data_IF_549309585446
#
_entry.id   IF_549309585446
#
_cell.length_a   1.000
_cell.length_b   1.000
_cell.length_c   1.000
_cell.angle_alpha   90.00
_cell.angle_beta   90.00
_cell.angle_gamma   90.00
#
_symmetry.space_group_name_H-M   'P 1'
#
loop_
_entity.id
_entity.type
_entity.pdbx_description
1 polymer ?
#
# COMPACT_ATOMS: atom_id res chain seq x y z
N UNK A 1 -1.15 -55.56 36.56
CA UNK A 1 -0.83 -54.88 35.08
C UNK A 1 -1.36 -53.82 34.87
N UNK A 2 -1.33 -52.69 34.83
CA UNK A 2 -2.18 -51.37 34.63
C UNK A 2 -1.12 -51.32 33.17
N UNK A 3 -1.76 -50.86 31.84
CA UNK A 3 -1.31 -50.15 30.93
C UNK A 3 -1.91 -48.65 31.13
N UNK A 4 -0.98 -48.33 31.17
CA UNK A 4 -0.91 -46.61 30.73
C UNK A 4 -0.82 -46.31 29.41
N UNK A 5 -2.09 -46.04 28.37
CA UNK A 5 -2.03 -45.38 27.01
C UNK A 5 -1.82 -44.16 26.80
N UNK A 6 -0.76 -43.31 26.72
CA UNK A 6 -0.10 -42.21 26.86
C UNK A 6 -0.34 -42.00 24.92
N UNK A 7 -1.47 -41.20 24.98
CA UNK A 7 -2.08 -40.73 23.32
C UNK A 7 -0.73 -39.15 23.32
N UNK A 8 0.51 -39.96 22.64
CA UNK A 8 1.27 -38.74 22.32
C UNK A 8 0.64 -37.87 20.74
N UNK A 9 -0.01 -36.38 21.62
CA UNK A 9 -0.56 -35.55 20.13
C UNK A 9 0.82 -35.03 19.96
N UNK A 10 0.85 -35.64 18.65
CA UNK A 10 1.88 -34.69 17.49
C UNK A 10 1.47 -33.18 17.39
N UNK A 11 1.56 -32.25 18.29
CA UNK A 11 1.19 -30.59 17.57
C UNK A 11 2.07 -30.85 16.31
N UNK A 12 1.67 -30.50 15.10
CA UNK A 12 2.66 -30.05 14.10
C UNK A 12 2.54 -28.71 13.85
N UNK A 13 2.68 -27.92 14.62
CA UNK A 13 3.24 -26.30 14.68
C UNK A 13 3.29 -26.32 13.31
N UNK A 14 2.99 -25.92 12.42
CA UNK A 14 3.39 -25.33 10.91
C UNK A 14 3.88 -24.12 10.94
N UNK A 15 4.96 -23.93 11.24
CA UNK A 15 5.62 -22.50 11.37
C UNK A 15 4.68 -22.04 9.91
N UNK A 16 4.24 -20.83 10.12
CA UNK A 16 3.94 -19.88 9.04
C UNK A 16 4.79 -19.35 9.09
N UNK A 17 5.83 -19.67 7.97
CA UNK A 17 6.45 -18.89 6.76
C UNK A 17 5.63 -18.19 6.64
N UNK A 18 5.71 -16.58 6.73
CA UNK A 18 4.55 -15.47 6.24
C UNK A 18 4.99 -15.15 4.90
N UNK A 19 4.21 -15.78 4.11
CA UNK A 19 3.77 -15.96 2.62
C UNK A 19 2.35 -14.64 3.16
N UNK A 20 2.96 -13.90 2.58
CA UNK A 20 1.13 -12.69 2.37
C UNK A 20 0.96 -13.62 1.52
N UNK A 21 -0.13 -14.15 1.66
CA UNK A 21 -1.47 -14.76 0.93
C UNK A 21 -2.27 -13.22 -0.13
N UNK A 22 -1.29 -12.78 -0.55
CA UNK A 22 -2.04 -11.29 -1.15
C UNK A 22 -2.77 -12.22 -2.54
N UNK A 23 -3.81 -11.82 -2.87
CA UNK A 23 -4.80 -12.48 -3.78
C UNK A 23 -4.72 -11.75 -4.60
N UNK A 24 -4.85 -11.43 -5.93
CA UNK A 24 -4.16 -10.70 -7.04
C UNK A 24 -5.99 -10.42 -7.59
N UNK A 25 -6.59 -9.67 -7.95
CA UNK A 25 -7.87 -9.50 -9.02
C UNK A 25 -7.41 -9.44 -10.13
N UNK A 26 -8.08 -10.29 -10.97
CA UNK A 26 -7.98 -10.55 -12.52
C UNK A 26 -9.13 -10.58 -13.34
N UNK A 27 -9.39 -10.21 -14.53
CA UNK A 27 -10.42 -10.06 -15.58
C UNK A 27 -10.23 -11.09 -15.95
N UNK A 28 -11.75 -12.24 -16.36
CA UNK A 28 -11.53 -12.96 -17.57
C UNK A 28 -12.06 -12.31 -18.95
N UNK A 29 -11.90 -13.59 -19.65
CA UNK A 29 -12.35 -13.12 -21.23
C UNK A 29 -14.08 -12.91 -21.44
N UNK A 30 -14.90 -13.23 -20.29
CA UNK A 30 -16.33 -13.11 -20.19
C UNK A 30 -16.79 -11.34 -19.11
N UNK A 31 -15.55 -10.76 -18.96
CA UNK A 31 -15.53 -9.54 -18.11
C UNK A 31 -16.08 -9.84 -16.91
N UNK A 32 -15.94 -11.27 -16.25
CA UNK A 32 -15.69 -11.40 -15.18
C UNK A 32 -14.67 -11.34 -14.26
N UNK A 33 -14.87 -11.04 -13.03
CA UNK A 33 -13.20 -10.19 -11.99
C UNK A 33 -13.93 -12.25 -10.96
N UNK A 34 -12.22 -12.46 -10.72
CA UNK A 34 -11.51 -13.50 -9.76
C UNK A 34 -10.47 -12.84 -9.35
N UNK A 35 -10.33 -14.33 -8.25
CA UNK A 35 -8.77 -13.62 -7.86
C UNK A 35 -7.86 -14.96 -7.85
N UNK A 36 -6.25 -14.88 -8.05
CA UNK A 36 -5.48 -15.87 -8.08
C UNK A 36 -3.91 -15.43 -6.99
N UNK A 37 -3.61 -16.71 -6.13
CA UNK A 37 -2.57 -16.29 -5.80
C UNK A 37 -1.35 -15.82 -7.13
N UNK A 38 -0.45 -15.68 -6.38
CA UNK A 38 1.06 -14.93 -7.25
C UNK A 38 1.70 -16.00 -8.17
N UNK A 39 1.50 -17.23 -8.04
CA UNK A 39 1.70 -18.20 -8.93
C UNK A 39 0.78 -18.39 -10.32
N UNK A 40 -0.40 -17.54 -9.95
CA UNK A 40 -1.71 -17.28 -11.18
C UNK A 40 -2.63 -18.57 -10.89
N UNK A 41 -2.60 -19.63 -9.88
CA UNK A 41 -3.34 -20.53 -9.92
C UNK A 41 -5.04 -19.74 -8.93
N UNK A 42 -5.79 -19.59 -9.78
CA UNK A 42 -7.00 -19.16 -9.00
C UNK A 42 -7.67 -19.66 -7.99
N UNK A 43 -7.77 -18.58 -6.77
CA UNK A 43 -8.15 -19.26 -5.67
C UNK A 43 -9.69 -18.59 -5.77
N UNK A 44 -10.47 -17.68 -6.17
CA UNK A 44 -12.01 -17.39 -6.55
C UNK A 44 -12.41 -17.33 -7.84
N UNK A 45 -12.74 -18.05 -8.34
CA UNK A 45 -13.45 -17.85 -9.40
C UNK A 45 -14.11 -16.91 -9.73
N UNK A 46 -13.63 -16.56 -11.56
CA UNK A 46 -14.02 -15.09 -12.15
C UNK A 46 -15.69 -15.00 -12.22
N UNK A 47 -16.32 -14.80 -11.86
CA UNK A 47 -17.84 -14.92 -11.17
C UNK A 47 -17.91 -13.18 -10.92
N UNK A 48 -17.86 -12.27 -10.97
CA UNK A 48 -17.79 -11.43 -10.22
C UNK A 48 -18.18 -10.18 -11.21
N UNK A 49 -18.91 -9.28 -11.21
CA UNK A 49 -19.00 -7.41 -12.33
C UNK A 49 -17.85 -6.75 -11.38
N UNK A 50 -17.67 -6.79 -10.32
CA UNK A 50 -16.38 -5.73 -10.09
C UNK A 50 -16.39 -6.31 -8.52
N UNK A 51 -14.99 -5.56 -8.12
CA UNK A 51 -14.55 -5.90 -7.22
C UNK A 51 -13.57 -5.40 -6.84
N UNK A 52 -13.27 -5.12 -5.41
CA UNK A 52 -12.35 -4.43 -5.21
C UNK A 52 -11.40 -5.42 -4.53
N UNK A 53 -9.78 -4.57 -3.72
CA UNK A 53 -9.18 -5.30 -3.47
C UNK A 53 -8.89 -6.23 -2.52
N UNK A 54 -7.99 -6.86 -2.07
CA UNK A 54 -8.30 -8.13 -0.73
C UNK A 54 -7.48 -7.10 0.69
N UNK A 55 -8.02 -6.87 1.55
CA UNK A 55 -7.38 -6.02 2.68
C UNK A 55 -7.84 -6.95 3.92
N UNK A 56 -7.35 -6.96 4.92
CA UNK A 56 -8.02 -7.85 6.12
C UNK A 56 -8.04 -9.18 6.32
N UNK A 57 -7.61 -9.98 4.89
CA UNK A 57 -8.95 -11.35 4.56
C UNK A 57 -10.01 -10.87 4.07
N UNK A 58 -10.49 -10.01 3.69
CA UNK A 58 -11.47 -9.75 3.38
C UNK A 58 -11.65 -8.83 1.83
N UNK A 59 -12.96 -8.61 1.55
CA UNK A 59 -12.97 -8.34 -0.29
C UNK A 59 -14.49 -8.21 -0.58
N UNK A 60 -14.74 -6.60 -0.63
CA UNK A 60 -16.12 -6.58 -1.46
C UNK A 60 -16.18 -7.16 -2.75
N UNK A 61 -16.93 -7.33 -3.01
CA UNK A 61 -17.44 -7.93 -4.48
C UNK A 61 -19.08 -7.80 -4.99
N UNK A 62 -19.41 -7.92 -6.18
CA UNK A 62 -20.84 -7.60 -6.84
C UNK A 62 -20.46 -8.86 -8.06
N UNK A 63 -22.14 -9.89 -7.44
CA UNK A 63 -22.52 -10.58 -8.39
C UNK A 63 -23.55 -9.79 -9.87
N UNK A 64 -23.99 -9.03 -8.96
CA UNK A 64 -25.43 -8.60 -9.53
C UNK A 64 -25.50 -7.03 -9.83
N UNK A 65 -26.14 -6.57 -10.86
CA UNK A 65 -26.28 -4.93 -10.65
C UNK A 65 -28.15 -5.35 -9.95
N UNK A 66 -28.55 -3.54 -9.30
CA UNK A 66 -29.47 -3.47 -8.75
C UNK A 66 -29.58 -2.10 -8.83
N UNK A 67 -31.24 -1.25 -8.76
CA UNK A 67 -31.77 0.10 -9.59
C UNK A 67 -30.35 1.37 -9.06
N UNK A 68 -29.62 0.94 -7.83
CA UNK A 68 -28.70 1.76 -7.23
C UNK A 68 -27.36 1.45 -7.49
N UNK A 69 -27.29 0.68 -8.47
CA UNK A 69 -25.49 0.30 -8.88
C UNK A 69 -25.28 -1.06 -8.97
N UNK A 70 -24.62 -1.28 -7.82
CA UNK A 70 -23.94 -2.73 -7.58
C UNK A 70 -24.47 -3.38 -6.13
N UNK A 71 -24.82 -4.40 -6.14
CA UNK A 71 -25.51 -5.76 -4.66
C UNK A 71 -23.55 -5.26 -4.59
N UNK A 72 -23.10 -5.15 -3.15
CA UNK A 72 -21.99 -5.45 -2.75
C UNK A 72 -22.36 -6.67 -1.58
N UNK A 73 -21.64 -7.60 -1.68
CA UNK A 73 -20.78 -8.79 -1.00
C UNK A 73 -19.84 -8.93 -0.38
N UNK A 74 -19.57 -8.84 1.00
CA UNK A 74 -17.77 -9.35 1.54
C UNK A 74 -17.98 -11.06 1.16
N UNK A 75 -16.60 -11.18 0.78
CA UNK A 75 -15.97 -12.80 0.82
C UNK A 75 -14.84 -12.73 1.49
N UNK A 76 -14.65 -13.82 2.04
CA UNK A 76 -13.01 -14.44 2.64
C UNK A 76 -11.99 -14.33 1.55
N UNK A 77 -10.94 -14.94 1.60
CA UNK A 77 -9.83 -15.18 0.48
C UNK A 77 -10.53 -16.66 0.23
N UNK A 78 -11.35 -17.28 0.81
CA UNK A 78 -11.69 -18.69 -0.46
C UNK A 78 -13.06 -18.53 -1.26
N UNK A 79 -13.00 -17.11 -1.19
CA UNK A 79 -14.26 -16.84 -2.09
C UNK A 79 -15.62 -17.60 -1.22
N UNK A 80 -15.45 -17.39 -0.01
CA UNK A 80 -16.95 -17.89 0.59
C UNK A 80 -17.71 -16.05 1.20
N UNK A 81 -19.18 -15.83 0.91
CA UNK A 81 -19.39 -15.28 1.38
C UNK A 81 -19.55 -15.12 2.84
N UNK A 82 -19.59 -13.95 3.38
CA UNK A 82 -18.83 -13.49 4.95
C UNK A 82 -20.57 -12.65 5.22
N UNK A 83 -20.66 -11.60 4.25
CA UNK A 83 -22.04 -11.05 5.12
C UNK A 83 -22.39 -9.78 3.25
N UNK A 84 -23.50 -9.48 3.47
CA UNK A 84 -24.05 -8.59 2.16
C UNK A 84 -24.39 -7.35 3.52
N UNK A 85 -23.77 -6.33 2.41
CA UNK A 85 -23.90 -4.79 2.97
C UNK A 85 -25.65 -4.03 2.99
N UNK A 86 -26.56 -4.67 1.96
CA UNK A 86 -27.85 -4.48 1.94
C UNK A 86 -27.92 -3.52 1.45
N UNK A 87 -27.99 -2.88 0.09
CA UNK A 87 -27.87 -2.05 -1.25
C UNK A 87 -26.94 -0.76 -0.52
N UNK A 88 -26.21 -1.22 0.25
CA UNK A 88 -24.92 -0.08 0.34
C UNK A 88 -23.52 0.11 -0.43
N UNK A 89 -23.06 0.79 -0.22
CA UNK A 89 -21.96 1.08 -0.78
C UNK A 89 -20.26 0.56 -0.05
N UNK A 90 -19.74 0.11 0.10
CA UNK A 90 -18.27 0.20 0.38
C UNK A 90 -17.50 1.16 0.09
N UNK A 91 -17.06 2.56 0.91
CA UNK A 91 -15.97 3.33 1.15
C UNK A 91 -14.57 2.63 1.12
N UNK A 92 -14.42 1.81 1.60
CA UNK A 92 -12.95 1.87 2.46
C UNK A 92 -12.93 -0.14 1.88
N UNK A 93 -12.01 -0.23 1.58
CA UNK A 93 -11.45 -1.53 2.18
C UNK A 93 -11.42 -2.25 3.57
N UNK A 94 -11.43 -3.06 3.96
CA UNK A 94 -10.87 -3.01 5.55
C UNK A 94 -9.33 -2.56 6.03
N UNK A 95 -9.34 -2.09 7.24
CA UNK A 95 -8.18 -1.41 7.72
C UNK A 95 -7.83 -1.58 9.28
N UNK A 96 -7.27 -2.09 9.62
CA UNK A 96 -7.38 -2.36 11.50
C UNK A 96 -8.74 -3.00 11.88
N UNK A 97 -9.26 -3.71 10.96
CA UNK A 97 -10.37 -4.47 11.13
C UNK A 97 -11.87 -3.93 10.94
N UNK A 98 -11.96 -2.86 10.38
CA UNK A 98 -12.99 -1.65 10.08
C UNK A 98 -13.08 -1.46 8.62
N UNK A 99 -13.96 -1.39 8.17
CA UNK A 99 -14.46 -0.69 6.89
C UNK A 99 -15.39 0.23 6.75
N UNK A 100 -15.40 1.27 5.51
CA UNK A 100 -16.58 2.22 6.04
C UNK A 100 -17.43 1.93 5.17
N UNK A 101 -18.79 2.13 5.37
CA UNK A 101 -20.00 1.76 4.34
C UNK A 101 -20.63 2.72 4.04
N UNK A 102 -21.14 3.33 3.28
CA UNK A 102 -22.28 4.26 3.48
C UNK A 102 -23.33 3.84 2.42
N UNK A 103 -24.83 4.64 2.85
CA UNK A 103 -25.91 4.45 2.40
C UNK A 103 -25.82 5.99 1.63
N UNK A 104 -27.11 6.63 1.04
CA UNK A 104 -27.02 7.79 0.48
C UNK A 104 -27.14 8.78 1.29
N UNK A 105 -27.10 8.91 2.88
CA UNK A 105 -27.28 10.11 3.81
C UNK A 105 -26.32 9.55 4.10
N UNK A 106 -25.94 8.26 4.64
CA UNK A 106 -25.24 8.00 6.13
C UNK A 106 -24.45 7.14 5.83
N UNK A 107 -22.93 7.35 6.40
CA UNK A 107 -21.77 6.05 6.63
C UNK A 107 -21.85 5.51 8.15
N UNK A 108 -21.25 4.49 8.19
CA UNK A 108 -20.82 4.12 9.11
C UNK A 108 -19.26 2.93 8.87
N UNK A 109 -19.25 2.17 10.63
CA UNK A 109 -18.16 1.67 9.97
C UNK A 109 -18.52 0.15 10.89
N UNK A 110 -18.00 -0.93 9.79
CA UNK A 110 -18.38 -2.26 10.14
C UNK A 110 -17.43 -2.97 10.69
N UNK A 111 -17.23 -4.09 11.15
CA UNK A 111 -16.21 -4.69 11.84
C UNK A 111 -16.20 -6.21 10.62
N UNK A 112 -14.99 -6.67 10.79
CA UNK A 112 -15.07 -8.46 9.96
C UNK A 112 -15.95 -9.22 9.74
N UNK A 113 -17.34 -8.58 10.57
CA UNK A 113 -18.33 -9.41 10.93
C UNK A 113 -19.67 -8.94 10.18
N UNK A 114 -19.30 -7.83 9.22
CA UNK A 114 -20.27 -7.06 8.64
C UNK A 114 -21.17 -6.17 9.81
N UNK A 115 -20.95 -5.83 10.96
CA UNK A 115 -21.52 -5.58 12.27
C UNK A 115 -21.14 -3.81 12.26
N UNK A 116 -21.99 -3.37 12.38
CA UNK A 116 -21.76 -1.52 13.03
C UNK A 116 -21.29 -1.97 14.00
N UNK A 117 -20.36 -2.12 15.24
CA UNK A 117 -20.26 -2.11 16.88
C UNK A 117 -20.29 -0.63 17.26
N UNK A 118 -20.42 0.54 16.68
CA UNK A 118 -20.52 1.74 17.80
C UNK A 118 -21.91 1.91 17.64
N UNK A 119 -23.12 1.24 17.12
CA UNK A 119 -24.43 1.78 17.31
C UNK A 119 -24.54 3.45 16.45
N UNK A 120 -23.85 3.69 15.94
CA UNK A 120 -23.66 5.25 15.13
C UNK A 120 -23.59 4.58 14.02
N UNK A 121 -24.02 6.34 13.51
CA UNK A 121 -23.92 6.83 11.70
C UNK A 121 -23.41 8.14 12.19
N UNK A 122 -22.70 8.76 11.03
CA UNK A 122 -22.16 9.95 10.68
C UNK A 122 -22.86 10.06 9.46
N UNK A 123 -22.36 11.85 9.11
CA UNK A 123 -22.76 12.05 7.61
C UNK A 123 -21.73 12.20 6.83
N UNK A 124 -20.57 12.20 6.85
CA UNK A 124 -19.75 12.03 5.99
C UNK A 124 -18.33 11.21 6.82
N UNK A 125 -17.57 11.04 6.16
CA UNK A 125 -16.13 9.80 6.57
C UNK A 125 -15.00 10.34 5.62
N UNK A 126 -14.09 9.99 5.65
CA UNK A 126 -12.64 9.98 5.25
C UNK A 126 -11.28 9.15 5.34
N UNK A 127 -11.40 8.80 4.56
CA UNK A 127 -10.10 7.42 4.53
C UNK A 127 -10.94 6.21 5.65
N UNK A 128 -10.09 5.13 5.29
CA UNK A 128 -10.03 4.11 6.44
C UNK A 128 -9.39 4.11 7.56
N UNK A 129 -9.49 3.42 8.79
CA UNK A 129 -8.74 3.42 9.83
C UNK A 129 -7.40 3.39 9.60
N UNK A 130 -6.55 3.87 10.53
CA UNK A 130 -5.52 4.13 10.62
C UNK A 130 -4.68 4.84 11.51
N UNK A 131 -3.80 4.32 12.47
CA UNK A 131 -3.23 3.99 13.54
C UNK A 131 -4.18 3.75 14.66
N UNK A 132 -5.52 3.76 14.91
CA UNK A 132 -6.51 3.66 15.76
C UNK A 132 -7.45 4.17 15.25
N UNK A 133 -7.12 5.40 14.62
CA UNK A 133 -8.11 6.63 14.27
C UNK A 133 -8.87 6.63 12.64
N UNK A 134 -10.14 7.01 13.10
CA UNK A 134 -10.65 7.83 11.86
C UNK A 134 -11.16 9.12 11.86
N UNK A 135 -11.52 9.89 10.68
CA UNK A 135 -12.13 11.03 10.51
C UNK A 135 -13.39 10.60 10.00
N UNK A 136 -14.15 11.67 10.28
CA UNK A 136 -15.91 11.53 10.38
C UNK A 136 -16.55 13.02 10.63
N UNK A 137 -17.36 12.95 10.29
CA UNK A 137 -18.47 14.29 10.20
C UNK A 137 -19.64 14.28 10.55
N UNK A 138 -20.71 15.16 11.53
CA UNK A 138 -21.73 14.88 11.71
C UNK A 138 -22.39 15.46 11.06
N UNK A 139 -21.86 16.49 10.15
CA UNK A 139 -22.33 17.23 8.52
C UNK A 139 -21.89 17.06 7.56
N UNK A 140 -22.76 16.81 6.65
CA UNK A 140 -22.65 16.61 5.11
C UNK A 140 -21.64 17.78 4.82
N UNK A 141 -20.19 17.50 3.65
CA UNK A 141 -19.49 18.71 3.02
C UNK A 141 -18.99 19.42 4.29
N UNK A 142 -18.58 19.16 5.29
CA UNK A 142 -18.28 19.84 6.59
C UNK A 142 -16.60 19.43 6.81
N UNK A 143 -16.22 20.35 7.83
CA UNK A 143 -14.72 19.71 8.38
C UNK A 143 -15.11 18.39 9.26
N UNK A 144 -13.86 17.27 9.19
CA UNK A 144 -13.81 16.10 10.10
C UNK A 144 -13.35 16.48 11.43
N UNK A 145 -13.68 15.31 11.99
CA UNK A 145 -13.22 14.74 13.59
C UNK A 145 -12.48 14.14 13.46
N UNK A 146 -11.63 13.74 14.45
CA UNK A 146 -10.75 12.03 14.50
C UNK A 146 -11.91 11.30 15.83
N UNK A 147 -12.18 10.39 15.31
CA UNK A 147 -12.71 9.19 16.06
C UNK A 147 -11.27 8.03 16.43
N UNK A 148 -11.96 7.53 17.78
CA UNK A 148 -10.70 6.29 17.62
C UNK A 148 -11.64 4.89 17.71
N UNK A 149 -11.24 4.13 17.86
CA UNK A 149 -11.16 2.36 17.86
C UNK A 149 -12.71 1.91 18.57
N UNK A 150 -13.07 3.00 19.39
CA UNK A 150 -14.42 2.52 19.93
C UNK A 150 -15.32 3.56 19.45
N UNK A 151 -15.06 4.61 18.18
CA UNK A 151 -16.11 5.58 17.68
C UNK A 151 -15.92 6.66 18.65
N UNK A 152 -15.35 6.96 19.98
CA UNK A 152 -15.51 8.45 20.75
C UNK A 152 -14.38 9.26 20.02
N UNK A 153 -15.06 11.06 19.92
CA UNK A 153 -14.57 11.44 19.24
C UNK A 153 -13.25 11.80 20.10
N UNK A 154 -11.94 11.82 19.79
CA UNK A 154 -10.71 12.18 20.18
C UNK A 154 -10.09 13.46 20.37
N UNK A 155 -10.47 14.91 20.18
CA UNK A 155 -10.30 16.24 20.24
C UNK A 155 -11.42 16.37 19.80
N UNK A 156 -11.92 17.88 19.74
CA UNK A 156 -12.73 19.31 19.36
C UNK A 156 -11.85 19.79 18.10
N UNK A 157 -11.25 19.63 17.65
CA UNK A 157 -10.15 20.31 16.32
C UNK A 157 -10.85 19.68 15.15
N UNK A 158 -11.52 20.47 14.46
CA UNK A 158 -11.72 19.79 12.93
C UNK A 158 -10.91 19.76 11.83
N UNK A 159 -10.81 19.41 11.39
CA UNK A 159 -9.78 19.36 9.78
C UNK A 159 -10.51 19.30 8.51
N UNK A 160 -9.85 20.41 7.43
CA UNK A 160 -10.75 20.43 5.83
C UNK A 160 -9.90 18.71 5.25
N UNK A 161 -11.29 18.55 4.08
CA UNK A 161 -10.32 17.11 3.36
C UNK A 161 -9.32 16.79 3.41
N UNK A 162 -8.69 18.04 2.48
CA UNK A 162 -7.06 18.17 2.35
C UNK A 162 -6.27 17.45 3.37
N UNK A 163 -6.34 18.38 4.57
CA UNK A 163 -5.43 18.21 6.08
C UNK A 163 -5.62 16.76 5.97
N UNK A 164 -7.19 16.09 6.42
CA UNK A 164 -6.93 14.65 6.77
C UNK A 164 -6.28 14.12 5.49
N UNK A 165 -6.25 14.25 4.27
CA UNK A 165 -5.70 13.60 3.47
C UNK A 165 -4.29 13.46 3.80
N UNK A 166 -3.26 15.00 3.90
CA UNK A 166 -2.24 14.93 4.70
C UNK A 166 -1.57 13.71 5.51
N UNK A 167 -2.87 13.31 6.76
CA UNK A 167 -2.89 12.68 7.92
C UNK A 167 -2.60 11.33 8.20
N UNK A 168 -3.79 11.55 6.48
CA UNK A 168 -4.15 9.82 6.15
C UNK A 168 -2.40 9.25 5.58
N UNK A 169 -2.05 9.97 4.68
CA UNK A 169 -0.57 10.11 4.19
C UNK A 169 0.55 9.55 5.10
N UNK A 170 0.57 10.31 6.09
CA UNK A 170 1.70 9.96 6.88
C UNK A 170 1.71 8.97 7.92
N UNK A 171 1.84 7.82 7.95
CA UNK A 171 2.17 6.99 8.30
C UNK A 171 2.68 5.90 7.63
N UNK A 172 3.82 5.28 7.71
CA UNK A 172 4.80 4.28 7.63
C UNK A 172 5.75 4.03 6.48
N UNK A 173 5.38 4.22 5.41
CA UNK A 173 5.71 4.16 3.91
C UNK A 173 6.51 5.12 3.81
N UNK A 174 5.98 6.49 4.20
CA UNK A 174 6.02 8.20 3.50
C UNK A 174 7.11 8.75 4.60
N UNK A 175 7.80 8.35 5.74
CA UNK A 175 9.09 8.65 6.34
C UNK A 175 10.23 8.95 5.81
N UNK A 176 10.51 7.62 5.20
CA UNK A 176 11.32 7.41 4.14
C UNK A 176 11.27 7.95 2.79
N UNK A 177 9.94 8.49 2.24
CA UNK A 177 9.74 9.26 1.12
C UNK A 177 9.75 10.44 1.09
N UNK A 178 9.44 11.08 2.03
CA UNK A 178 9.49 12.27 2.37
C UNK A 178 10.72 13.25 2.61
N UNK A 179 11.56 12.67 2.11
CA UNK A 179 12.94 13.69 1.96
C UNK A 179 13.09 14.46 0.79
N UNK A 180 12.77 15.43 1.44
CA UNK A 180 12.58 16.32 0.12
C UNK A 180 13.74 17.05 -0.28
N UNK A 181 14.65 16.70 -1.81
CA UNK A 181 15.65 17.19 -2.31
C UNK A 181 15.76 18.35 -2.56
N UNK A 182 17.26 18.61 -1.96
CA UNK A 182 17.35 20.47 -2.01
C UNK A 182 18.65 20.97 -2.50
N UNK A 183 19.09 21.69 -3.19
CA UNK A 183 19.91 22.42 -3.69
C UNK A 183 20.92 23.12 -3.14
N UNK A 184 22.01 22.84 -2.99
CA UNK A 184 23.33 23.57 -2.53
C UNK A 184 24.47 23.87 -3.59
N UNK A 185 24.97 24.85 -3.72
CA UNK A 185 26.43 25.04 -3.94
C UNK A 185 26.60 24.00 -5.13
N UNK A 186 25.77 23.75 -5.74
CA UNK A 186 25.37 22.79 -7.28
C UNK A 186 25.35 21.05 -7.15
N UNK A 187 25.09 20.82 -5.35
CA UNK A 187 25.38 19.63 -5.38
C UNK A 187 24.01 19.33 -4.49
N UNK A 188 22.87 18.52 -4.84
CA UNK A 188 21.98 18.10 -4.03
C UNK A 188 22.31 17.36 -2.62
N UNK A 189 21.26 17.12 -1.80
CA UNK A 189 20.93 16.50 -0.22
C UNK A 189 19.24 16.45 -0.32
N UNK A 190 19.10 16.30 1.08
CA UNK A 190 18.06 15.75 1.70
C UNK A 190 17.67 16.64 3.14
N UNK A 191 16.59 16.84 3.15
CA UNK A 191 15.82 17.45 4.39
C UNK A 191 14.46 17.14 4.40
N UNK A 192 13.96 17.58 5.69
CA UNK A 192 12.54 16.34 6.32
C UNK A 192 11.59 18.06 5.99
N UNK A 193 9.99 17.28 6.15
CA UNK A 193 9.08 18.07 6.14
C UNK A 193 9.39 19.56 6.54
N UNK A 194 10.32 19.23 8.41
CA UNK A 194 10.33 20.75 9.26
C UNK A 194 11.25 21.51 8.54
N UNK A 195 12.37 21.02 7.68
CA UNK A 195 13.05 21.64 6.42
C UNK A 195 14.49 21.40 7.40
N UNK A 196 14.48 20.55 8.23
CA UNK A 196 15.96 19.91 8.77
C UNK A 196 16.99 19.51 7.91
N UNK A 197 17.83 19.70 7.54
CA UNK A 197 18.78 18.69 6.77
C UNK A 197 19.25 17.50 7.12
N UNK A 198 18.66 16.59 6.53
CA UNK A 198 18.48 15.08 7.04
C UNK A 198 20.14 14.72 6.22
N UNK A 199 20.33 14.70 5.12
CA UNK A 199 21.45 14.65 4.25
C UNK A 199 22.14 15.79 3.40
N UNK A 200 23.48 16.21 4.01
CA UNK A 200 24.12 17.15 3.61
C UNK A 200 23.90 17.75 2.38
N UNK A 201 24.05 18.01 1.28
CA UNK A 201 24.26 17.92 0.02
C UNK A 201 25.73 17.85 -0.42
N UNK A 202 25.63 16.86 -1.38
CA UNK A 202 27.09 16.01 -1.92
C UNK A 202 26.93 15.11 -3.13
N UNK A 203 25.56 14.65 -3.49
CA UNK A 203 25.47 14.27 -4.95
C UNK A 203 24.88 14.91 -6.00
N UNK A 204 25.67 14.62 -7.07
CA UNK A 204 25.60 15.28 -8.47
C UNK A 204 23.76 15.59 -9.06
N UNK A 205 23.40 14.59 -8.79
CA UNK A 205 21.96 14.17 -9.14
C UNK A 205 21.04 13.61 -8.05
N UNK A 206 20.05 13.44 -8.00
CA UNK A 206 19.17 12.45 -7.37
C UNK A 206 18.04 12.48 -7.59
N UNK A 207 17.25 11.34 -7.31
CA UNK A 207 15.85 10.89 -7.91
C UNK A 207 15.46 11.50 -6.31
N UNK A 208 13.77 11.28 -6.35
CA UNK A 208 12.89 11.31 -4.86
C UNK A 208 13.31 9.87 -4.39
N UNK A 209 13.04 10.40 -2.66
CA UNK A 209 12.98 8.53 -1.85
C UNK A 209 11.41 7.93 -2.66
N UNK A 210 12.08 6.79 -2.70
CA UNK A 210 10.62 6.15 -2.98
C UNK A 210 10.85 4.14 -1.99
N UNK A 211 10.31 3.85 -1.36
CA UNK A 211 10.33 2.71 -0.53
C UNK A 211 11.23 3.03 0.70
N UNK A 212 12.03 4.15 0.80
CA UNK A 212 12.92 4.51 1.70
C UNK A 212 14.37 4.47 1.12
N UNK A 213 14.43 4.03 -0.41
CA UNK A 213 15.40 4.10 -0.98
C UNK A 213 15.55 5.79 -2.02
N UNK A 214 16.63 5.58 -2.53
CA UNK A 214 17.14 6.76 -3.58
C UNK A 214 18.10 6.42 -4.52
N UNK A 215 17.75 6.81 -6.30
CA UNK A 215 19.05 6.83 -6.67
C UNK A 215 19.99 7.94 -6.69
N UNK A 216 21.09 8.10 -6.96
CA UNK A 216 22.11 9.40 -6.83
C UNK A 216 22.81 9.15 -7.57
N UNK A 217 23.84 10.38 -8.37
CA UNK A 217 24.60 10.22 -8.52
C UNK A 217 25.82 10.37 -7.89
N UNK A 218 26.69 9.92 -7.34
CA UNK A 218 27.90 10.23 -6.67
C UNK A 218 29.53 11.66 -7.05
N UNK A 219 29.23 11.33 -8.35
CA UNK A 219 30.25 12.07 -8.83
C UNK A 219 30.20 13.01 -10.13
N UNK A 220 30.03 13.89 -10.47
CA UNK A 220 30.33 14.85 -11.44
C UNK A 220 31.33 13.56 -12.57
N UNK A 221 30.56 13.01 -14.06
CA UNK A 221 31.51 12.90 -14.56
C UNK A 221 32.30 13.82 -16.17
N UNK A 222 33.32 13.97 -16.73
CA UNK A 222 33.97 14.85 -17.11
C UNK A 222 33.54 14.65 -18.73
N UNK A 223 32.70 13.95 -19.17
CA UNK A 223 32.16 13.88 -20.47
C UNK A 223 30.39 14.06 -20.43
N UNK A 224 29.93 14.76 -20.12
CA UNK A 224 28.03 14.50 -20.15
C UNK A 224 27.73 14.59 -21.95
N UNK A 225 27.39 13.55 -21.81
CA UNK A 225 27.19 12.63 -23.35
C UNK A 225 25.55 13.18 -22.92
N UNK A 226 24.87 14.09 -23.49
CA UNK A 226 23.68 14.58 -23.50
C UNK A 226 22.68 13.71 -23.58
N UNK A 227 21.53 13.84 -22.08
CA UNK A 227 20.19 13.44 -22.29
C UNK A 227 20.32 11.73 -21.57
N UNK A 228 21.43 11.54 -20.85
CA UNK A 228 21.15 10.06 -19.65
C UNK A 228 20.98 10.84 -18.34
N UNK A 229 19.85 10.21 -17.84
CA UNK A 229 19.18 10.43 -16.35
C UNK A 229 20.28 9.24 -15.44
N UNK A 230 21.69 9.54 -15.76
CA UNK A 230 22.10 7.99 -15.33
C UNK A 230 22.73 8.78 -13.64
N UNK A 231 22.47 7.63 -13.03
CA UNK A 231 22.43 7.25 -11.80
C UNK A 231 23.42 6.30 -11.37
N UNK A 232 24.24 6.34 -10.30
CA UNK A 232 25.16 5.52 -10.24
C UNK A 232 25.65 5.04 -8.69
N UNK A 233 24.62 5.05 -8.15
CA UNK A 233 24.39 4.57 -6.47
C UNK A 233 22.71 4.56 -5.74
N UNK A 234 22.47 4.00 -5.49
CA UNK A 234 21.59 3.44 -4.04
C UNK A 234 21.57 3.73 -2.95
N UNK A 235 20.97 4.58 -2.14
CA UNK A 235 21.03 4.96 -0.77
C UNK A 235 19.88 5.13 0.11
N UNK A 236 20.25 4.62 1.14
CA UNK A 236 19.08 4.84 1.91
C UNK A 236 18.53 6.22 3.00
N UNK A 237 17.63 6.30 3.76
CA UNK A 237 17.09 7.23 4.45
C UNK A 237 18.14 8.25 5.20
N UNK A 238 19.34 7.25 5.33
CA UNK A 238 20.77 8.25 6.47
C UNK A 238 21.29 8.80 5.24
N UNK A 239 21.08 8.26 4.04
CA UNK A 239 22.69 8.66 2.98
C UNK A 239 23.59 7.69 2.97
N UNK A 240 23.20 6.38 3.55
CA UNK A 240 24.32 5.56 3.42
C UNK A 240 24.12 4.90 2.09
N UNK A 241 24.98 4.29 1.22
CA UNK A 241 25.09 3.88 0.27
C UNK A 241 24.79 2.07 0.28
N UNK A 242 23.52 1.84 -0.25
CA UNK A 242 22.92 0.05 -0.36
C UNK A 242 23.31 -0.33 -1.60
N UNK A 243 23.97 0.24 -2.49
CA UNK A 243 24.66 -0.44 -3.48
C UNK A 243 25.07 0.70 -4.54
N UNK A 244 26.01 0.63 -5.42
CA UNK A 244 26.87 1.41 -6.39
C UNK A 244 27.25 0.47 -7.27
N UNK A 245 26.31 0.99 -8.40
CA UNK A 245 26.67 0.12 -10.10
C UNK A 245 25.74 1.12 -11.18
N UNK A 246 26.41 1.37 -11.84
CA UNK A 246 26.26 2.71 -12.91
C UNK A 246 24.85 2.09 -13.60
N UNK A 247 23.83 3.20 -13.54
CA UNK A 247 22.38 3.10 -13.84
C UNK A 247 22.48 3.80 -15.25
N UNK A 248 22.17 3.60 -16.81
CA UNK A 248 22.24 4.55 -17.18
C UNK A 248 21.10 5.57 -17.49
N UNK A 249 19.88 4.49 -17.26
CA UNK A 249 18.69 5.12 -17.44
C UNK A 249 17.65 4.61 -15.76
N UNK A 250 18.18 5.21 -14.86
CA UNK A 250 17.07 4.84 -13.92
C UNK A 250 15.39 5.05 -13.90
N UNK A 251 14.69 3.73 -13.77
CA UNK A 251 13.62 3.62 -14.20
C UNK A 251 12.59 3.62 -12.92
N UNK A 252 13.21 3.70 -11.59
CA UNK A 252 12.41 3.43 -10.70
C UNK A 252 12.01 2.18 -9.89
N UNK A 253 10.87 2.58 -9.40
CA UNK A 253 10.22 0.78 -8.69
C UNK A 253 9.51 0.62 -9.28
N UNK A 254 9.17 -1.23 -9.32
CA UNK A 254 8.32 -1.95 -10.03
C UNK A 254 8.46 -2.73 -8.60
N UNK A 255 7.38 -1.99 -7.92
CA UNK A 255 7.30 -3.08 -6.48
C UNK A 255 8.13 -2.87 -5.68
N UNK A 256 8.62 -3.71 -5.44
CA UNK A 256 9.43 -3.92 -4.08
C UNK A 256 11.08 -3.91 -5.08
N UNK A 257 11.22 -4.29 -6.45
CA UNK A 257 12.54 -3.81 -7.44
C UNK A 257 12.40 -2.47 -7.84
N UNK A 258 13.85 -2.18 -7.73
CA UNK A 258 14.33 -1.08 -8.55
C UNK A 258 14.97 -1.60 -9.61
N UNK A 259 14.09 -1.25 -10.97
CA UNK A 259 14.24 -1.30 -12.31
C UNK A 259 15.09 -0.41 -12.99
N UNK A 260 16.63 -0.71 -13.66
CA UNK A 260 17.04 0.54 -14.78
C UNK A 260 17.41 0.01 -15.61
N UNK A 261 18.00 0.63 -16.38
CA UNK A 261 18.34 0.18 -17.93
C UNK A 261 20.19 0.26 -17.78
N UNK A 262 20.83 -0.68 -17.69
CA UNK A 262 22.24 -1.04 -17.86
C UNK A 262 23.10 -1.16 -18.84
N UNK A 263 23.72 -1.05 -19.27
CA UNK A 263 24.74 -0.89 -20.61
C UNK A 263 25.25 0.16 -21.50
N UNK A 264 26.13 -0.45 -22.29
CA UNK A 264 26.59 0.72 -23.20
C UNK A 264 26.03 1.38 -24.49
N UNK A 265 25.38 2.65 -24.66
CA UNK A 265 24.10 2.71 -25.92
C UNK A 265 22.67 1.40 -25.54
N UNK A 266 22.70 1.18 -26.76
CA UNK A 266 21.75 0.42 -27.59
C UNK A 266 21.81 -0.78 -27.49
N UNK A 267 22.80 -1.22 -26.46
CA UNK A 267 23.63 -2.81 -26.11
C UNK A 267 22.75 -2.90 -25.08
N UNK A 268 22.22 -2.27 -24.33
CA UNK A 268 22.14 -2.64 -22.64
C UNK A 268 20.95 -3.76 -22.88
N UNK A 269 20.42 -3.48 -21.48
CA UNK A 269 19.15 -4.15 -21.06
C UNK A 269 18.47 -3.76 -19.51
N UNK A 270 17.32 -4.08 -19.77
CA UNK A 270 16.57 -3.69 -18.13
C UNK A 270 17.32 -4.88 -16.85
N UNK A 271 17.54 -4.38 -16.17
CA UNK A 271 17.77 -4.69 -14.56
C UNK A 271 17.40 -4.64 -13.46
N UNK A 272 17.57 -5.13 -12.31
CA UNK A 272 16.71 -5.00 -11.22
C UNK A 272 17.77 -5.44 -10.29
N UNK A 273 17.41 -4.50 -9.28
CA UNK A 273 17.80 -4.81 -7.53
C UNK A 273 16.87 -5.17 -6.42
N UNK A 274 16.84 -5.62 -5.57
CA UNK A 274 16.44 -5.67 -4.56
C UNK A 274 16.44 -4.35 -3.96
N UNK A 275 15.70 -4.14 -2.39
CA UNK A 275 15.85 -3.31 -1.38
C UNK A 275 17.06 -3.34 -0.56
N UNK A 276 17.91 -4.17 -0.79
CA UNK A 276 19.17 -4.37 0.03
C UNK A 276 20.64 -4.04 -1.28
N UNK A 277 19.61 -4.24 -2.62
CA UNK A 277 20.64 -3.43 -3.60
C UNK A 277 21.50 -4.61 -4.29
N UNK A 278 21.07 -5.82 -3.93
CA UNK A 278 21.26 -6.81 -4.86
C UNK A 278 20.58 -7.07 -5.96
N UNK A 279 21.58 -7.41 -7.02
CA UNK A 279 21.05 -7.89 -8.43
C UNK A 279 20.17 -8.94 -8.37
N UNK A 280 18.90 -8.42 -9.71
CA UNK A 280 17.77 -9.87 -9.43
C UNK A 280 17.78 -10.16 -11.15
N UNK A 281 18.16 -11.06 -11.16
CA UNK A 281 18.09 -12.01 -12.90
C UNK A 281 17.03 -12.60 -12.68
N UNK A 282 16.06 -11.82 -13.69
CA UNK A 282 15.00 -12.62 -14.28
C UNK A 282 15.34 -14.14 -14.77
N UNK A 283 14.61 -15.67 -14.20
CA UNK A 283 15.17 -16.49 -14.82
C UNK A 283 13.70 -17.12 -15.74
N UNK A 284 13.55 -17.75 -16.94
CA UNK A 284 12.26 -18.47 -17.52
C UNK A 284 12.34 -19.35 -16.74
#
# INVERSE_FOLDING_TARGET
MRYQLTILFLVLSTLVVGQTNKLYKFKAYNDKYGFMDKTGKIKVKPIYLIVEDFSDGLCFVSKETITKGYKWICIDTLGNEVFDIKDNFPETEFSEGFARISSFTDQWFINKKGKNIFNKTWKDGQGNFKNGVAYVSDIQFSNFYPIDTKGMKIENATYSRIEVNRKLNTTSEIEADTLIRFKQDSLWGFKNLKGEIVIKPKYCLVDKFQNGLCAVRLNYLRFEIANDYFLDAIINTKGQVVSQQPMHCYMGFRGDLIEYYGGFHFSGGIHYLDKNGQKIIPKE
#
